data_IF_778844936973
#
_entry.id   IF_778844936973
#
_cell.length_a   1.000
_cell.length_b   1.000
_cell.length_c   1.000
_cell.angle_alpha   90.00
_cell.angle_beta   90.00
_cell.angle_gamma   90.00
#
_symmetry.space_group_name_H-M   'P 1'
#
loop_
_entity.id
_entity.type
_entity.pdbx_description
1 polymer ?
#
# COMPACT_ATOMS: atom_id res chain seq x y z
N UNK A 1 52.01 -28.26 19.84
CA UNK A 1 51.58 -28.05 21.26
C UNK A 1 50.61 -26.63 21.27
N UNK A 2 49.26 -26.87 20.86
CA UNK A 2 48.37 -26.04 21.27
C UNK A 2 46.69 -26.44 21.53
N UNK A 3 46.43 -26.23 22.33
CA UNK A 3 45.29 -27.18 22.66
C UNK A 3 44.22 -25.44 22.33
N UNK A 4 43.74 -25.63 21.64
CA UNK A 4 42.46 -24.73 20.91
C UNK A 4 41.16 -25.21 22.47
N UNK A 5 40.91 -24.62 23.21
CA UNK A 5 40.10 -24.81 24.39
C UNK A 5 38.70 -24.06 24.08
N UNK A 6 37.48 -25.25 23.41
CA UNK A 6 36.47 -24.62 23.17
C UNK A 6 35.82 -24.30 24.20
N UNK A 7 35.05 -23.41 25.14
CA UNK A 7 34.63 -22.84 25.87
C UNK A 7 33.12 -22.88 25.47
N UNK A 8 32.97 -23.57 25.76
CA UNK A 8 31.05 -24.17 25.49
C UNK A 8 30.18 -23.23 26.25
N UNK A 9 29.75 -22.10 25.88
CA UNK A 9 28.96 -21.20 27.03
C UNK A 9 27.78 -21.96 27.39
N UNK A 10 27.07 -22.82 28.18
CA UNK A 10 25.83 -22.95 28.55
C UNK A 10 25.57 -22.19 28.76
N UNK A 11 24.47 -21.64 27.81
CA UNK A 11 23.17 -20.65 27.66
C UNK A 11 22.56 -21.62 29.06
N UNK A 12 22.58 -20.93 30.28
CA UNK A 12 21.48 -21.45 30.82
C UNK A 12 20.82 -20.74 30.87
N UNK A 13 19.35 -21.09 30.37
CA UNK A 13 17.82 -20.66 30.06
C UNK A 13 17.65 -20.07 31.74
N UNK A 14 17.44 -19.28 31.65
CA UNK A 14 17.04 -18.40 33.28
C UNK A 14 15.66 -18.93 33.84
N UNK A 15 15.58 -19.98 34.74
CA UNK A 15 14.35 -20.36 35.18
C UNK A 15 13.06 -18.79 34.71
N UNK A 16 11.79 -19.22 34.58
CA UNK A 16 11.16 -18.33 34.94
C UNK A 16 10.54 -18.50 35.73
N UNK A 17 10.86 -16.74 36.34
CA UNK A 17 10.41 -17.08 38.13
C UNK A 17 8.93 -16.97 38.22
N UNK A 18 8.51 -17.66 38.86
CA UNK A 18 6.92 -17.11 39.71
C UNK A 18 7.07 -16.00 40.78
N UNK A 19 7.01 -15.06 39.56
CA UNK A 19 7.55 -13.85 41.06
C UNK A 19 6.20 -13.62 41.85
N UNK A 20 6.12 -13.61 43.20
CA UNK A 20 5.67 -12.92 44.45
C UNK A 20 4.38 -12.20 43.92
N UNK A 21 4.49 -10.98 43.33
CA UNK A 21 4.10 -9.77 43.20
C UNK A 21 3.27 -9.83 41.83
N UNK A 22 3.48 -10.54 41.26
CA UNK A 22 2.76 -10.70 39.80
C UNK A 22 3.89 -10.17 38.59
N UNK A 23 3.71 -9.81 37.64
CA UNK A 23 4.08 -9.39 36.25
C UNK A 23 3.72 -8.61 35.21
N UNK A 24 3.91 -7.64 35.00
CA UNK A 24 2.60 -6.72 33.81
C UNK A 24 3.33 -7.67 32.17
N UNK A 25 2.23 -8.44 31.87
CA UNK A 25 2.76 -8.97 30.83
C UNK A 25 1.53 -9.47 29.96
N UNK A 26 1.61 -9.60 28.39
CA UNK A 26 0.12 -9.16 27.68
C UNK A 26 0.10 -11.13 27.78
N UNK A 27 1.21 -11.91 27.69
CA UNK A 27 0.90 -13.28 27.98
C UNK A 27 1.77 -14.20 29.22
N UNK A 28 1.59 -15.08 29.40
CA UNK A 28 2.21 -16.01 30.52
C UNK A 28 2.46 -16.99 29.77
N UNK A 29 2.26 -17.20 28.73
CA UNK A 29 2.18 -18.68 27.73
C UNK A 29 3.82 -18.44 27.40
N UNK A 30 4.53 -19.54 27.44
CA UNK A 30 5.92 -19.95 27.10
C UNK A 30 6.79 -19.61 28.31
N UNK A 31 6.84 -19.04 29.66
CA UNK A 31 7.47 -18.62 30.46
C UNK A 31 7.14 -20.03 31.56
N UNK A 32 5.58 -20.40 31.41
CA UNK A 32 5.10 -21.79 31.98
C UNK A 32 4.42 -23.14 31.16
N UNK A 33 4.94 -24.14 31.42
CA UNK A 33 5.17 -25.52 30.86
C UNK A 33 4.73 -26.58 31.45
N UNK A 34 3.83 -27.25 30.93
CA UNK A 34 3.63 -28.74 31.21
C UNK A 34 2.70 -29.54 32.66
N UNK A 35 1.63 -27.91 33.02
CA UNK A 35 1.07 -28.14 33.20
C UNK A 35 -0.68 -28.70 32.79
N UNK A 36 -1.55 -28.77 33.05
CA UNK A 36 -3.23 -29.29 32.86
C UNK A 36 -3.81 -28.00 31.74
N UNK A 37 -4.26 -28.11 31.03
CA UNK A 37 -5.29 -27.23 30.06
C UNK A 37 -6.06 -26.57 30.88
N UNK A 38 -5.75 -25.53 30.87
CA UNK A 38 -6.61 -23.55 31.89
C UNK A 38 -7.33 -22.94 30.77
N UNK A 39 -8.63 -22.84 31.18
CA UNK A 39 -9.41 -21.55 30.74
C UNK A 39 -9.29 -20.52 31.77
N UNK A 40 -9.47 -19.50 30.66
CA UNK A 40 -9.83 -17.87 31.76
C UNK A 40 -11.06 -17.10 31.00
N UNK A 41 -11.82 -16.73 31.81
CA UNK A 41 -13.29 -15.88 31.57
C UNK A 41 -12.93 -15.02 32.13
N UNK A 42 -13.97 -13.61 31.45
CA UNK A 42 -13.47 -12.50 32.52
C UNK A 42 -15.70 -11.66 32.43
N UNK A 43 -15.68 -11.54 33.32
CA UNK A 43 -17.30 -11.20 33.30
C UNK A 43 -17.16 -10.01 34.11
N UNK A 44 -18.15 -8.99 33.56
CA UNK A 44 -18.42 -8.08 34.38
C UNK A 44 -19.86 -8.50 35.38
N UNK A 45 -19.83 -7.46 36.56
CA UNK A 45 -21.12 -7.73 37.91
C UNK A 45 -21.70 -6.13 38.01
N UNK A 46 -22.88 -5.85 38.12
CA UNK A 46 -23.67 -6.12 36.81
C UNK A 46 -23.02 -6.54 35.33
N UNK A 47 -23.70 -6.94 34.34
CA UNK A 47 -23.02 -7.39 32.79
C UNK A 47 -23.55 -6.14 31.92
N UNK A 48 -24.42 -5.60 32.99
CA UNK A 48 -24.91 -3.94 31.85
C UNK A 48 -24.90 -3.16 32.69
N UNK A 49 -23.82 -1.86 32.59
CA UNK A 49 -23.85 -0.69 33.61
C UNK A 49 -23.98 0.74 33.01
N UNK A 50 -23.87 1.62 33.85
CA UNK A 50 -23.83 3.24 32.73
C UNK A 50 -22.69 3.60 32.91
N UNK A 51 -22.47 4.57 32.51
CA UNK A 51 -21.05 5.48 32.66
C UNK A 51 -21.07 6.39 34.03
N UNK A 52 -19.81 6.11 34.28
CA UNK A 52 -19.56 6.53 35.81
C UNK A 52 -19.79 5.57 37.12
N UNK A 53 -20.87 4.02 36.64
CA UNK A 53 -20.75 3.10 37.38
C UNK A 53 -19.24 1.94 37.64
N UNK A 54 -19.54 2.29 38.90
CA UNK A 54 -18.55 1.15 39.00
C UNK A 54 -18.87 -0.61 39.76
N UNK A 55 -18.74 -1.04 38.54
CA UNK A 55 -19.03 -2.61 38.49
C UNK A 55 -17.51 -3.61 39.05
N UNK A 56 -17.86 -4.91 39.17
CA UNK A 56 -16.85 -5.97 39.76
C UNK A 56 -16.47 -6.85 38.33
N UNK A 57 -15.41 -6.45 38.11
CA UNK A 57 -14.63 -7.28 37.27
C UNK A 57 -14.17 -8.76 37.63
N UNK A 58 -14.76 -9.61 37.27
CA UNK A 58 -14.33 -11.24 38.05
C UNK A 58 -13.28 -11.64 36.59
N UNK A 59 -12.26 -12.18 37.27
CA UNK A 59 -11.44 -12.77 36.17
C UNK A 59 -11.36 -14.38 36.58
N UNK A 60 -11.97 -15.73 36.02
CA UNK A 60 -11.47 -17.16 36.79
C UNK A 60 -10.60 -17.46 35.86
N UNK A 61 -9.57 -18.31 36.43
CA UNK A 61 -8.97 -19.68 35.75
C UNK A 61 -9.17 -20.68 36.21
N UNK A 62 -9.47 -21.68 35.09
CA UNK A 62 -10.12 -23.12 35.39
C UNK A 62 -9.17 -23.81 35.19
N UNK A 63 -8.66 -25.03 35.65
CA UNK A 63 -7.76 -26.10 34.94
C UNK A 63 -7.29 -27.35 35.77
N UNK A 64 -7.32 -27.04 37.55
CA UNK A 64 -6.81 -27.97 38.16
C UNK A 64 -5.29 -27.35 39.11
N UNK A 65 -5.24 -26.09 38.62
CA UNK A 65 -3.85 -25.93 39.36
C UNK A 65 -3.94 -25.74 41.20
N UNK A 66 -3.02 -25.07 41.82
CA UNK A 66 -3.67 -25.01 43.45
C UNK A 66 -3.10 -23.53 43.66
N UNK A 67 -2.53 -22.43 42.83
CA UNK A 67 -2.45 -21.58 42.73
C UNK A 67 -2.72 -20.62 41.34
N UNK A 68 -2.85 -19.47 41.62
CA UNK A 68 -3.38 -18.72 40.13
C UNK A 68 -2.67 -17.07 39.88
N UNK A 69 -2.27 -16.59 38.90
CA UNK A 69 -1.63 -15.50 38.65
C UNK A 69 -2.28 -14.38 37.98
N UNK A 70 -2.93 -13.53 37.75
CA UNK A 70 -3.20 -12.90 36.86
C UNK A 70 -2.27 -11.22 36.60
N UNK A 71 -2.66 -10.82 35.13
CA UNK A 71 -2.48 -9.72 34.85
C UNK A 71 -3.60 -9.50 34.06
N UNK A 72 -4.31 -8.25 34.25
CA UNK A 72 -5.12 -7.70 33.59
C UNK A 72 -5.44 -6.21 33.25
N UNK A 73 -5.87 -5.43 32.03
CA UNK A 73 -5.95 -4.31 31.77
C UNK A 73 -6.87 -4.17 30.79
N UNK A 74 -7.54 -2.72 30.79
CA UNK A 74 -8.35 -2.10 29.87
C UNK A 74 -7.88 -1.01 28.76
N UNK A 75 -8.58 -0.99 27.18
CA UNK A 75 -7.73 -0.40 26.44
C UNK A 75 -8.71 0.96 26.76
N UNK A 76 -9.32 1.07 27.71
CA UNK A 76 -10.43 2.73 27.71
C UNK A 76 -9.69 3.25 29.30
N UNK A 77 -10.69 4.87 29.24
CA UNK A 77 -10.16 5.97 30.87
C UNK A 77 -11.08 5.35 32.12
N UNK A 78 -11.43 3.90 31.76
CA UNK A 78 -11.81 3.50 32.70
C UNK A 78 -10.76 3.74 34.38
N UNK A 79 -11.04 3.42 35.31
CA UNK A 79 -10.16 3.08 36.72
C UNK A 79 -10.37 2.05 37.23
N UNK A 80 -9.33 1.07 37.74
CA UNK A 80 -9.47 -0.14 38.22
C UNK A 80 -9.18 0.53 40.26
N UNK A 81 -9.99 -0.52 40.92
CA UNK A 81 -9.39 -0.22 42.25
C UNK A 81 -9.91 -1.87 42.37
N UNK A 82 -9.01 -2.12 43.15
CA UNK A 82 -8.70 -3.50 44.23
C UNK A 82 -9.39 -3.83 45.47
N UNK A 83 -10.24 -5.03 45.33
CA UNK A 83 -11.34 -5.02 46.42
C UNK A 83 -10.08 -6.08 47.39
N UNK A 84 -10.23 -5.92 48.57
CA UNK A 84 -9.48 -6.19 50.10
C UNK A 84 -9.67 -7.80 50.00
N UNK A 85 -9.12 -8.17 50.33
CA UNK A 85 -8.97 -9.90 50.31
C UNK A 85 -9.04 -10.52 48.41
N UNK A 86 -8.88 -10.18 47.81
CA UNK A 86 -8.81 -10.35 46.11
C UNK A 86 -7.37 -10.57 45.57
N UNK A 87 -6.25 -10.35 46.49
CA UNK A 87 -5.01 -10.78 46.11
C UNK A 87 -4.62 -10.19 44.89
N UNK A 88 -4.90 -8.69 44.79
CA UNK A 88 -4.81 -7.43 43.79
C UNK A 88 -3.83 -6.45 44.41
N UNK A 89 -3.41 -6.00 43.13
CA UNK A 89 -2.68 -4.48 43.02
C UNK A 89 -2.61 -4.48 42.06
N UNK A 90 -2.28 -2.33 41.91
CA UNK A 90 -2.46 -1.95 40.81
C UNK A 90 -0.76 -1.58 40.53
N UNK A 91 -0.35 -1.95 39.32
CA UNK A 91 0.63 -1.19 38.53
C UNK A 91 0.16 -0.76 37.45
N UNK A 92 0.99 0.99 37.61
CA UNK A 92 0.65 1.75 36.22
C UNK A 92 -0.98 1.85 35.50
N UNK A 93 -2.17 1.82 36.58
CA UNK A 93 -3.56 1.68 36.19
C UNK A 93 -3.66 0.23 35.85
N UNK A 94 -3.07 -0.56 35.69
CA UNK A 94 -3.41 -2.66 35.29
C UNK A 94 -3.51 -2.86 36.61
N UNK A 95 -4.13 -4.20 36.99
CA UNK A 95 -4.57 -5.41 37.93
C UNK A 95 -3.06 -6.22 37.71
N UNK A 96 -2.44 -6.54 38.49
CA UNK A 96 -1.66 -7.80 38.95
C UNK A 96 -2.14 -8.07 40.25
N UNK A 97 -1.56 -9.13 40.34
CA UNK A 97 -1.86 -10.13 41.43
C UNK A 97 -0.69 -9.83 42.48
N UNK A 98 -1.36 -9.39 44.04
CA UNK A 98 0.02 -9.38 44.78
C UNK A 98 0.43 -10.35 45.81
N UNK A 99 -0.05 -11.50 45.85
CA UNK A 99 0.47 -12.93 46.22
C UNK A 99 -0.48 -13.46 45.15
N UNK A 100 0.28 -15.24 44.77
CA UNK A 100 -0.77 -16.27 44.37
C UNK A 100 -1.39 -16.49 45.07
N UNK A 101 -3.19 -16.41 44.45
CA UNK A 101 -4.05 -16.61 45.22
C UNK A 101 -4.71 -18.33 45.18
N UNK A 102 -4.95 -18.50 46.13
CA UNK A 102 -4.96 -20.22 46.37
C UNK A 102 -6.36 -20.78 45.54
N UNK A 103 -5.88 -21.52 44.98
CA UNK A 103 -7.43 -22.29 44.19
C UNK A 103 -8.52 -22.61 44.90
N UNK A 104 -9.71 -22.75 44.54
CA UNK A 104 -10.85 -23.60 45.48
C UNK A 104 -11.09 -24.11 44.51
N UNK A 105 -11.59 -25.40 44.17
CA UNK A 105 -12.56 -26.65 43.60
C UNK A 105 -11.51 -26.52 42.29
N UNK A 106 -10.18 -26.32 41.95
CA UNK A 106 -9.43 -26.46 40.76
C UNK A 106 -9.47 -24.90 40.30
N UNK A 107 -10.35 -24.25 40.82
CA UNK A 107 -10.48 -22.54 39.90
C UNK A 107 -9.74 -21.53 41.09
N UNK A 108 -8.78 -20.58 40.20
CA UNK A 108 -8.78 -19.34 41.03
C UNK A 108 -9.60 -18.16 40.75
N UNK A 109 -10.35 -17.28 41.46
CA UNK A 109 -10.96 -16.37 41.04
C UNK A 109 -10.35 -15.13 41.28
N UNK A 110 -10.37 -13.89 40.66
CA UNK A 110 -9.84 -12.42 41.05
C UNK A 110 -10.97 -11.63 40.88
N UNK A 111 -11.62 -10.84 41.45
CA UNK A 111 -12.23 -10.04 41.75
C UNK A 111 -11.65 -8.29 41.37
N UNK A 112 -12.04 -7.88 41.06
CA UNK A 112 -11.76 -5.75 41.13
C UNK A 112 -12.82 -5.36 40.99
N UNK A 113 -12.66 -4.13 40.98
CA UNK A 113 -13.59 -3.10 40.93
C UNK A 113 -13.13 -2.03 39.49
N UNK A 114 -13.83 -2.06 38.49
CA UNK A 114 -13.72 -0.63 37.76
C UNK A 114 -14.57 -0.01 37.39
N UNK A 115 -14.21 1.31 37.50
CA UNK A 115 -15.23 2.17 37.40
C UNK A 115 -15.03 2.83 35.75
N UNK A 116 -16.70 2.45 35.06
CA UNK A 116 -16.74 3.24 34.08
C UNK A 116 -16.31 4.75 33.57
N UNK A 117 -15.82 5.16 32.42
CA UNK A 117 -15.70 6.60 32.23
C UNK A 117 -17.12 7.11 32.45
N UNK A 118 -17.71 8.67 32.48
CA UNK A 118 -18.43 9.40 32.46
C UNK A 118 -19.59 9.70 31.14
N UNK A 119 -19.02 8.97 30.24
CA UNK A 119 -19.68 9.03 28.73
C UNK A 119 -19.73 7.70 28.46
N UNK A 120 -21.12 7.14 27.47
CA UNK A 120 -21.21 6.12 26.59
C UNK A 120 -19.85 5.59 26.29
N UNK A 121 -19.78 4.52 26.30
CA UNK A 121 -18.75 3.75 25.34
C UNK A 121 -18.94 2.38 25.58
N UNK A 122 -17.08 1.65 24.87
CA UNK A 122 -17.22 0.30 25.33
C UNK A 122 -15.91 0.16 25.73
N UNK A 123 -15.49 -0.64 26.38
CA UNK A 123 -14.08 -1.41 27.19
C UNK A 123 -13.87 -2.80 26.28
N UNK A 124 -12.71 -2.73 26.02
CA UNK A 124 -11.91 -4.19 26.30
C UNK A 124 -10.85 -4.39 27.06
N UNK A 125 -11.45 -5.68 27.77
CA UNK A 125 -10.53 -6.61 28.72
C UNK A 125 -9.39 -7.38 28.70
N UNK A 126 -8.18 -7.33 28.46
CA UNK A 126 -7.69 -8.41 28.42
C UNK A 126 -6.54 -9.15 29.83
N UNK A 127 -7.06 -10.62 30.07
CA UNK A 127 -6.18 -10.95 31.38
C UNK A 127 -5.23 -12.25 31.00
N UNK A 128 -4.02 -11.92 31.07
CA UNK A 128 -3.05 -13.07 31.05
C UNK A 128 -3.38 -13.80 32.74
N UNK A 129 -3.20 -15.07 32.56
CA UNK A 129 -3.43 -15.47 34.02
C UNK A 129 -2.53 -16.95 33.60
N UNK A 130 -1.91 -17.68 35.27
CA UNK A 130 -1.57 -18.73 35.28
C UNK A 130 -2.34 -19.30 36.16
N UNK A 131 -2.35 -20.88 36.40
CA UNK A 131 -2.51 -21.57 37.27
C UNK A 131 -1.22 -22.60 37.48
N UNK A 132 -0.71 -22.53 38.81
CA UNK A 132 0.49 -23.29 38.91
C UNK A 132 0.03 -24.02 40.62
N UNK A 133 1.30 -25.22 40.07
CA UNK A 133 1.33 -26.36 41.20
C UNK A 133 1.66 -26.07 42.95
N UNK A 134 1.94 -24.56 42.56
CA UNK A 134 2.73 -23.85 44.32
C UNK A 134 4.07 -24.40 44.54
N UNK A 135 5.15 -24.70 43.70
CA UNK A 135 6.02 -25.64 43.87
C UNK A 135 7.19 -24.51 43.70
N UNK A 136 7.24 -23.37 43.91
CA UNK A 136 8.10 -22.20 43.18
C UNK A 136 8.42 -22.41 41.54
N UNK A 137 8.37 -23.15 40.99
CA UNK A 137 9.25 -23.74 39.61
C UNK A 137 7.58 -23.00 38.56
N UNK A 138 8.11 -23.22 37.18
CA UNK A 138 7.49 -22.81 36.41
C UNK A 138 6.98 -24.21 35.36
N UNK A 139 7.36 -25.43 36.04
CA UNK A 139 7.25 -26.86 35.24
C UNK A 139 5.71 -27.21 35.87
N UNK A 140 4.87 -27.66 35.02
CA UNK A 140 3.52 -28.28 35.35
C UNK A 140 2.35 -27.23 35.56
N UNK A 141 3.12 -25.78 35.20
CA UNK A 141 1.88 -24.56 34.70
C UNK A 141 1.02 -24.07 34.24
N UNK A 142 0.50 -23.85 33.94
CA UNK A 142 -0.78 -23.51 32.67
C UNK A 142 -0.35 -22.07 32.68
N UNK A 143 -0.34 -21.06 31.48
CA UNK A 143 -0.33 -19.66 31.22
C UNK A 143 -1.59 -19.96 30.32
N UNK A 144 -3.22 -18.67 30.20
CA UNK A 144 -4.22 -18.77 29.65
C UNK A 144 -4.51 -17.53 29.64
N UNK A 145 -5.02 -16.72 28.49
CA UNK A 145 -5.65 -15.53 27.63
C UNK A 145 -6.76 -15.52 27.94
N UNK A 146 -7.31 -14.46 28.64
CA UNK A 146 -8.71 -14.32 27.79
C UNK A 146 -9.26 -12.67 27.10
N UNK A 147 -9.95 -12.49 26.42
CA UNK A 147 -10.27 -11.22 25.66
C UNK A 147 -11.58 -11.07 26.21
N UNK A 148 -12.51 -10.18 26.63
CA UNK A 148 -13.59 -9.64 26.39
C UNK A 148 -14.19 -8.12 26.60
N UNK A 149 -15.16 -8.08 25.74
CA UNK A 149 -15.54 -6.57 25.35
C UNK A 149 -16.61 -6.42 26.09
N UNK A 150 -17.21 -5.15 26.77
CA UNK A 150 -18.15 -5.11 27.31
C UNK A 150 -18.74 -3.33 27.01
N UNK A 151 -19.80 -2.72 26.26
CA UNK A 151 -20.82 -1.64 26.56
C UNK A 151 -21.02 -1.45 27.31
N UNK A 152 -21.17 -0.33 28.10
CA UNK A 152 -21.67 0.98 28.85
C UNK A 152 -22.72 1.81 28.33
N UNK A 153 -23.88 2.07 29.04
CA UNK A 153 -24.78 3.49 28.41
C UNK A 153 -24.85 3.16 26.81
N UNK A 154 -25.16 1.90 26.32
CA UNK A 154 -25.88 1.62 24.98
C UNK A 154 -25.43 0.55 24.50
N UNK A 155 -27.05 0.22 23.87
CA UNK A 155 -26.71 -1.37 22.97
C UNK A 155 -25.88 -1.85 22.53
N UNK A 156 -25.05 -0.76 22.06
CA UNK A 156 -23.74 -1.43 21.78
C UNK A 156 -23.92 -1.66 19.97
N UNK A 157 -22.83 -1.33 19.18
CA UNK A 157 -22.90 -1.80 17.93
C UNK A 157 -21.80 -2.55 17.46
N UNK A 158 -21.64 -3.08 16.63
CA UNK A 158 -20.39 -4.33 16.43
C UNK A 158 -19.93 -3.81 14.71
N UNK A 159 -18.66 -2.72 15.09
CA UNK A 159 -18.06 -2.35 14.02
C UNK A 159 -17.02 -3.45 13.56
N UNK A 160 -16.98 -3.05 12.15
CA UNK A 160 -15.87 -4.04 11.36
C UNK A 160 -14.77 -2.92 11.16
N UNK A 161 -13.59 -3.14 11.18
CA UNK A 161 -12.39 -2.26 10.45
C UNK A 161 -12.77 -2.09 8.90
N UNK A 162 -12.72 -1.21 8.79
CA UNK A 162 -12.22 -0.86 7.11
C UNK A 162 -11.33 0.51 6.94
N UNK A 163 -10.47 -0.48 6.42
CA UNK A 163 -9.00 0.35 6.38
C UNK A 163 -8.88 1.33 4.91
N UNK A 164 -9.29 0.91 3.94
CA UNK A 164 -9.35 1.48 2.80
C UNK A 164 -10.67 3.01 2.43
N UNK A 165 -11.54 2.59 3.64
CA UNK A 165 -12.12 4.11 3.92
C UNK A 165 -13.69 4.21 2.77
N UNK A 166 -14.09 2.92 2.48
CA UNK A 166 -15.01 2.66 1.43
C UNK A 166 -16.72 2.66 2.01
N UNK A 167 -16.75 2.52 3.64
CA UNK A 167 -18.26 2.31 4.48
C UNK A 167 -17.94 0.89 4.28
N UNK A 168 -17.75 0.01 4.45
CA UNK A 168 -17.74 -1.49 4.16
C UNK A 168 -16.70 -2.22 4.97
N UNK A 169 -16.80 -2.58 6.12
CA UNK A 169 -15.77 -3.08 6.77
C UNK A 169 -15.42 -5.25 6.63
N UNK A 170 -14.20 -5.38 6.79
CA UNK A 170 -14.15 -6.68 6.38
C UNK A 170 -14.31 -7.24 7.66
N UNK A 171 -15.12 -8.74 7.36
CA UNK A 171 -15.30 -9.71 8.57
C UNK A 171 -14.50 -10.62 9.08
N UNK A 172 -13.32 -10.34 8.55
CA UNK A 172 -11.85 -11.50 8.56
C UNK A 172 -11.19 -10.61 9.57
N UNK A 173 -10.94 -9.16 9.68
CA UNK A 173 -10.04 -8.41 9.80
C UNK A 173 -10.56 -8.16 11.88
N UNK A 174 -11.19 -8.86 12.26
CA UNK A 174 -11.52 -8.78 13.69
C UNK A 174 -12.84 -7.43 13.99
N UNK A 175 -13.64 -7.32 14.70
CA UNK A 175 -14.69 -7.02 15.31
C UNK A 175 -14.59 -5.78 16.42
N UNK A 176 -15.16 -4.66 16.81
CA UNK A 176 -15.13 -4.05 17.81
C UNK A 176 -16.82 -3.73 18.17
N UNK A 177 -17.15 -3.93 19.49
CA UNK A 177 -18.58 -3.35 20.17
C UNK A 177 -18.28 -2.14 20.59
N UNK A 178 -19.29 -1.22 19.96
CA UNK A 178 -18.74 0.26 20.96
C UNK A 178 -19.87 1.14 20.70
N UNK A 179 -20.60 2.32 21.32
CA UNK A 179 -21.89 2.84 21.16
C UNK A 179 -21.36 3.67 19.82
N UNK A 180 -20.67 3.97 19.58
CA UNK A 180 -20.20 4.76 18.25
C UNK A 180 -19.37 4.08 17.29
N UNK A 181 -19.12 4.72 15.96
CA UNK A 181 -18.07 4.06 14.75
C UNK A 181 -16.73 4.74 15.45
N UNK A 182 -15.33 3.64 16.09
CA UNK A 182 -14.27 3.98 16.16
C UNK A 182 -13.69 4.36 14.82
N UNK A 183 -12.80 5.73 14.79
CA UNK A 183 -12.35 5.65 13.64
C UNK A 183 -11.18 4.60 12.67
N UNK A 184 -11.44 4.68 11.41
CA UNK A 184 -11.33 3.42 10.54
C UNK A 184 -12.55 1.47 10.81
N UNK A 185 -13.48 2.21 11.01
CA UNK A 185 -14.30 1.53 11.24
C UNK A 185 -16.01 1.14 10.79
N UNK A 186 -16.36 0.43 10.16
CA UNK A 186 -17.90 0.43 9.49
C UNK A 186 -18.57 -0.32 10.23
N UNK A 187 -19.83 -0.21 10.41
CA UNK A 187 -21.15 -1.09 10.93
C UNK A 187 -21.50 -1.62 9.88
N UNK A 188 -21.41 -1.13 8.76
CA UNK A 188 -21.83 -2.19 7.18
C UNK A 188 -20.64 -3.54 7.11
N UNK A 189 -21.14 -4.55 7.27
CA UNK A 189 -19.85 -5.96 6.98
C UNK A 189 -19.97 -6.07 5.52
N UNK A 190 -19.00 -6.89 5.55
CA UNK A 190 -19.30 -7.38 3.93
C UNK A 190 -18.26 -6.93 2.80
N UNK A 191 -16.95 -6.43 3.17
CA UNK A 191 -15.79 -6.22 1.99
C UNK A 191 -15.31 -7.08 2.44
N UNK A 192 -14.67 -7.97 0.86
CA UNK A 192 -14.12 -9.20 0.34
C UNK A 192 -12.60 -8.44 0.50
N UNK A 193 -12.30 -7.28 0.39
CA UNK A 193 -11.13 -6.83 0.01
C UNK A 193 -10.68 -5.19 0.55
N UNK A 194 -10.37 -5.56 2.13
CA UNK A 194 -10.19 -3.92 2.97
C UNK A 194 -8.77 -3.10 2.51
N UNK A 195 -8.14 -3.27 1.44
CA UNK A 195 -7.21 -2.67 0.88
C UNK A 195 -7.89 -1.71 -0.54
N UNK A 196 -9.26 -1.70 -0.91
CA UNK A 196 -9.23 -1.30 -1.94
C UNK A 196 -10.33 -1.32 -1.94
N UNK A 197 -11.17 0.54 -1.95
CA UNK A 197 -11.99 1.19 -1.48
C UNK A 197 -12.97 1.12 -2.92
N UNK A 198 -12.55 0.50 -3.93
CA UNK A 198 -13.42 0.37 -5.34
C UNK A 198 -13.50 -1.40 -5.08
N UNK A 199 -13.93 -1.67 -4.20
CA UNK A 199 -13.69 -3.69 -3.87
C UNK A 199 -14.59 -3.51 -2.88
N UNK A 200 -15.91 -3.95 -2.99
CA UNK A 200 -17.02 -3.67 -1.66
C UNK A 200 -18.62 -4.55 -2.42
N UNK A 201 -19.38 -5.06 -1.47
CA UNK A 201 -20.40 -5.40 -1.64
C UNK A 201 -21.41 -4.20 -2.71
N UNK A 202 -21.89 -4.95 -3.47
CA UNK A 202 -22.70 -3.76 -4.73
C UNK A 202 -22.10 -2.72 -6.03
N UNK A 203 -20.00 -2.83 -5.88
CA UNK A 203 -19.80 -2.04 -6.93
C UNK A 203 -19.82 -2.51 -7.94
N UNK A 204 -19.48 -1.39 -8.74
CA UNK A 204 -19.72 -1.93 -10.29
C UNK A 204 -18.45 -3.00 -10.62
N UNK A 205 -18.47 -4.12 -11.12
CA UNK A 205 -17.46 -4.81 -11.77
C UNK A 205 -16.46 -4.10 -12.79
N UNK A 206 -15.43 -4.60 -13.11
CA UNK A 206 -14.53 -3.93 -13.96
C UNK A 206 -13.48 -5.29 -14.29
N UNK A 207 -13.32 -5.60 -15.34
CA UNK A 207 -12.75 -7.03 -16.12
C UNK A 207 -11.23 -6.56 -16.09
N UNK A 208 -11.21 -7.01 -14.83
CA UNK A 208 -9.78 -7.26 -14.39
C UNK A 208 -9.21 -8.81 -12.97
N UNK A 209 -10.59 -9.76 -13.05
CA UNK A 209 -9.82 -10.68 -12.56
C UNK A 209 -10.12 -11.04 -11.42
N UNK A 210 -11.23 -10.15 -10.61
CA UNK A 210 -11.54 -10.18 -9.37
C UNK A 210 -12.94 -9.52 -9.32
N UNK A 211 -13.34 -10.09 -8.31
CA UNK A 211 -14.52 -9.88 -7.92
C UNK A 211 -14.76 -8.50 -7.16
N UNK A 212 -15.11 -7.19 -7.98
CA UNK A 212 -14.80 -6.07 -7.72
C UNK A 212 -16.51 -5.87 -6.17
N UNK A 213 -17.50 -6.87 -6.76
CA UNK A 213 -18.57 -6.23 -6.26
C UNK A 213 -18.98 -7.17 -4.79
N UNK A 214 -17.77 -8.07 -4.38
CA UNK A 214 -18.11 -9.13 -3.28
C UNK A 214 -19.43 -10.20 -3.38
N UNK A 215 -19.98 -10.50 -4.35
CA UNK A 215 -20.82 -11.20 -4.61
C UNK A 215 -20.47 -13.00 -4.59
N UNK A 216 -19.00 -12.79 -4.46
CA UNK A 216 -18.72 -14.90 -5.40
C UNK A 216 -18.64 -14.81 -6.49
N UNK A 217 -18.91 -13.66 -7.33
CA UNK A 217 -18.93 -14.35 -9.22
C UNK A 217 -17.27 -12.60 -9.42
N UNK A 218 -16.47 -13.41 -10.55
CA UNK A 218 -15.06 -12.82 -10.91
C UNK A 218 -16.11 -12.25 -12.40
N UNK A 219 -16.21 -10.72 -12.64
CA UNK A 219 -15.68 -10.19 -13.91
C UNK A 219 -17.23 -10.17 -14.46
N UNK A 220 -18.83 -10.57 -13.80
CA UNK A 220 -20.01 -11.12 -14.10
C UNK A 220 -20.87 -9.66 -14.79
N UNK A 221 -21.45 -10.24 -15.19
CA UNK A 221 -22.72 -8.77 -16.19
C UNK A 221 -21.78 -7.80 -17.40
N UNK A 222 -20.53 -8.30 -17.55
CA UNK A 222 -19.75 -7.87 -18.20
C UNK A 222 -19.95 -8.62 -19.71
N UNK A 223 -19.79 -7.48 -20.56
CA UNK A 223 -19.78 -8.07 -22.16
C UNK A 223 -18.87 -8.78 -22.43
N UNK A 224 -18.99 -10.20 -22.82
CA UNK A 224 -17.79 -10.85 -23.13
C UNK A 224 -17.68 -10.87 -24.46
N UNK A 225 -16.51 -10.32 -25.20
CA UNK A 225 -16.22 -10.53 -26.19
C UNK A 225 -15.40 -11.36 -26.71
N UNK A 226 -15.04 -11.54 -28.09
CA UNK A 226 -14.01 -12.37 -28.38
C UNK A 226 -12.49 -11.53 -28.67
N UNK A 227 -11.64 -11.42 -28.38
CA UNK A 227 -10.44 -10.51 -28.22
C UNK A 227 -9.36 -11.42 -28.33
N UNK A 228 -8.35 -11.03 -28.67
CA UNK A 228 -7.28 -11.27 -29.18
C UNK A 228 -5.92 -10.38 -28.22
N UNK A 229 -4.66 -10.91 -27.95
CA UNK A 229 -3.50 -10.19 -27.28
C UNK A 229 -3.10 -8.82 -28.16
N UNK A 230 -2.84 -8.02 -27.81
CA UNK A 230 -2.27 -6.54 -28.56
C UNK A 230 -1.33 -5.61 -27.24
N UNK A 231 -0.19 -6.43 -27.84
CA UNK A 231 1.26 -6.03 -26.91
C UNK A 231 1.77 -4.56 -27.28
N UNK A 232 1.65 -3.90 -28.08
CA UNK A 232 1.88 -2.69 -28.34
C UNK A 232 0.83 -1.45 -27.88
N UNK A 233 -0.27 -1.97 -27.75
CA UNK A 233 -1.58 -1.27 -27.54
C UNK A 233 -2.22 0.02 -28.61
N UNK A 234 -1.80 -0.78 -29.89
CA UNK A 234 -2.66 0.31 -31.10
C UNK A 234 -4.62 0.04 -31.03
N UNK A 235 -4.91 -0.93 -30.53
CA UNK A 235 -6.21 -1.42 -30.39
C UNK A 235 -6.46 -2.57 -31.62
N UNK A 236 -5.75 -3.14 -32.40
CA UNK A 236 -5.31 -4.58 -33.58
C UNK A 236 -4.72 -5.42 -32.19
N UNK A 237 -5.06 -6.60 -32.33
CA UNK A 237 -4.79 -8.04 -31.78
C UNK A 237 -3.97 -8.88 -32.72
N UNK A 238 -2.78 -9.50 -32.13
CA UNK A 238 -1.77 -10.20 -33.06
C UNK A 238 -2.58 -11.32 -33.72
N UNK A 239 -2.55 -11.72 -35.28
CA UNK A 239 -2.85 -12.33 -36.37
C UNK A 239 -2.54 -14.05 -35.55
N UNK A 240 -1.13 -14.44 -35.16
CA UNK A 240 -0.83 -15.48 -34.36
C UNK A 240 -1.45 -15.56 -33.36
N UNK A 241 -2.03 -14.48 -32.14
CA UNK A 241 -2.23 -14.91 -31.37
C UNK A 241 -3.75 -15.61 -31.04
N UNK A 242 -3.91 -16.45 -29.76
CA UNK A 242 -4.88 -17.09 -29.58
C UNK A 242 -6.38 -16.39 -29.06
N UNK A 243 -6.93 -16.73 -29.86
CA UNK A 243 -8.73 -15.82 -29.13
C UNK A 243 -8.92 -16.26 -27.69
N UNK A 244 -9.27 -15.22 -27.00
CA UNK A 244 -10.15 -15.78 -25.46
C UNK A 244 -11.57 -15.09 -25.53
N UNK A 245 -12.48 -15.59 -25.07
CA UNK A 245 -13.50 -15.09 -25.25
C UNK A 245 -13.83 -15.08 -23.53
N UNK A 246 -14.34 -13.57 -23.52
CA UNK A 246 -14.32 -12.68 -21.97
C UNK A 246 -14.32 -11.14 -21.74
N UNK A 247 -14.64 -10.96 -20.63
CA UNK A 247 -14.63 -9.27 -20.91
C UNK A 247 -13.89 -9.01 -21.28
N UNK A 248 -13.12 -7.79 -21.42
CA UNK A 248 -12.53 -7.12 -22.83
C UNK A 248 -11.56 -6.25 -21.40
N UNK A 249 -10.62 -6.43 -20.72
CA UNK A 249 -9.35 -6.45 -20.45
C UNK A 249 -8.33 -4.91 -21.62
N UNK A 250 -7.73 -4.06 -20.88
CA UNK A 250 -6.95 -3.35 -21.61
C UNK A 250 -5.47 -3.39 -22.28
N UNK A 251 -5.30 -4.95 -22.31
CA UNK A 251 -4.02 -5.49 -23.05
C UNK A 251 -5.17 -6.69 -24.52
N UNK A 252 -5.69 -5.91 -24.96
CA UNK A 252 -6.53 -7.28 -26.11
C UNK A 252 -7.59 -5.80 -26.81
N UNK A 253 -7.44 -6.70 -28.14
CA UNK A 253 -8.24 -5.81 -28.97
C UNK A 253 -8.94 -7.11 -29.59
N UNK A 254 -10.17 -6.05 -30.39
CA UNK A 254 -11.67 -7.14 -30.55
C UNK A 254 -10.56 -7.66 -31.86
N UNK A 255 -9.89 -6.54 -32.97
CA UNK A 255 -9.35 -7.11 -34.17
C UNK A 255 -8.64 -8.08 -33.78
N UNK A 256 -8.03 -9.02 -34.93
CA UNK A 256 -7.43 -9.74 -35.03
C UNK A 256 -6.17 -9.92 -36.00
N UNK A 257 -6.11 -8.55 -36.62
CA UNK A 257 -5.63 -8.49 -38.16
C UNK A 257 -4.25 -7.73 -38.23
N UNK A 258 -3.61 -7.64 -36.88
CA UNK A 258 -2.70 -7.06 -37.24
C UNK A 258 -1.16 -8.27 -37.41
N UNK A 259 -0.50 -8.04 -38.05
CA UNK A 259 0.63 -8.33 -38.82
C UNK A 259 2.00 -8.08 -37.79
N UNK A 260 2.24 -7.30 -37.09
CA UNK A 260 3.19 -7.23 -35.97
C UNK A 260 3.05 -6.41 -34.84
N UNK A 261 2.60 -7.26 -34.13
CA UNK A 261 1.96 -6.76 -32.53
C UNK A 261 3.16 -6.42 -31.44
N UNK A 262 4.00 -6.14 -32.04
CA UNK A 262 5.37 -5.75 -31.07
C UNK A 262 5.37 -3.92 -31.82
N UNK A 263 4.90 -3.36 -32.46
CA UNK A 263 4.57 -2.17 -32.93
C UNK A 263 3.53 -1.31 -33.56
N UNK A 264 3.47 -0.69 -32.66
CA UNK A 264 2.13 0.23 -32.53
C UNK A 264 1.93 0.97 -34.08
N UNK A 265 2.81 0.80 -34.77
CA UNK A 265 2.49 1.60 -35.88
C UNK A 265 2.61 0.46 -37.19
N UNK A 266 2.41 -0.63 -37.13
CA UNK A 266 2.30 -1.53 -37.59
C UNK A 266 0.69 -2.44 -37.61
N UNK A 267 -0.11 -1.73 -38.28
CA UNK A 267 -1.39 -2.13 -38.22
C UNK A 267 -2.27 -1.89 -39.31
N UNK A 268 -3.53 -2.53 -39.35
CA UNK A 268 -4.00 -2.39 -40.87
C UNK A 268 -4.82 -0.61 -40.14
N UNK A 269 -4.67 -0.48 -41.70
CA UNK A 269 -4.89 1.00 -42.07
C UNK A 269 -4.00 1.94 -41.61
N UNK A 270 -2.90 1.94 -41.29
CA UNK A 270 -1.35 2.79 -41.07
C UNK A 270 -0.78 3.17 -41.86
N UNK A 271 -0.32 4.27 -41.68
CA UNK A 271 -0.04 4.76 -43.24
C UNK A 271 1.79 4.22 -43.52
N UNK A 272 1.93 4.02 -44.87
CA UNK A 272 3.36 3.62 -44.96
C UNK A 272 4.34 4.51 -44.93
N UNK A 273 5.00 3.87 -44.37
CA UNK A 273 6.73 4.86 -44.19
C UNK A 273 7.67 4.09 -44.82
N UNK A 274 8.60 4.61 -45.61
CA UNK A 274 9.98 3.82 -46.23
C UNK A 274 10.96 2.87 -45.09
N UNK A 275 10.24 1.95 -44.28
CA UNK A 275 11.00 0.98 -43.56
C UNK A 275 11.40 -0.68 -43.77
N UNK A 276 10.33 -0.49 -45.09
CA UNK A 276 10.94 -2.08 -45.96
C UNK A 276 10.07 -3.34 -44.85
N UNK A 277 8.77 -2.49 -44.18
CA UNK A 277 7.98 -3.61 -43.53
C UNK A 277 6.55 -2.72 -44.44
N UNK A 278 5.40 -3.99 -43.81
CA UNK A 278 4.17 -3.43 -44.58
C UNK A 278 3.86 -3.13 -43.33
N UNK A 279 3.40 -1.73 -43.26
CA UNK A 279 2.94 -1.30 -42.32
C UNK A 279 1.23 -1.24 -41.69
N UNK A 280 0.47 -1.40 -43.48
CA UNK A 280 -0.55 -1.36 -43.30
C UNK A 280 -1.24 -2.87 -43.25
N UNK A 281 -0.67 -3.75 -42.66
CA UNK A 281 -0.85 -4.77 -42.95
C UNK A 281 -1.79 -5.59 -44.41
N UNK A 282 -1.81 -4.53 -45.98
CA UNK A 282 -2.42 -5.34 -46.67
C UNK A 282 -1.35 -6.31 -48.06
N UNK A 283 -0.56 -6.36 -47.24
CA UNK A 283 0.11 -8.10 -48.27
C UNK A 283 1.46 -7.04 -48.68
N UNK A 284 2.05 -5.47 -49.04
CA UNK A 284 2.49 -5.16 -50.07
C UNK A 284 3.50 -4.10 -48.46
N UNK A 285 4.57 -4.32 -49.18
CA UNK A 285 6.01 -3.37 -48.70
C UNK A 285 5.78 -1.91 -49.29
N UNK A 286 5.90 -0.86 -48.24
CA UNK A 286 6.15 0.39 -48.60
C UNK A 286 5.24 1.08 -49.66
N UNK A 287 4.61 0.48 -50.33
CA UNK A 287 3.26 1.04 -51.30
C UNK A 287 2.66 2.49 -50.76
N UNK A 288 2.17 3.28 -51.66
CA UNK A 288 1.82 4.88 -51.79
C UNK A 288 2.92 5.42 -50.62
N UNK A 289 3.77 4.83 -50.18
CA UNK A 289 4.84 5.55 -49.07
C UNK A 289 5.77 6.35 -50.45
N UNK A 290 6.16 7.96 -49.61
CA UNK A 290 7.21 8.29 -50.29
C UNK A 290 8.35 8.64 -49.35
N UNK A 291 9.74 8.66 -50.21
CA UNK A 291 10.92 8.78 -49.38
C UNK A 291 11.19 10.48 -49.09
N UNK A 292 11.35 11.08 -47.98
CA UNK A 292 11.59 12.64 -47.74
C UNK A 292 12.76 12.74 -47.86
N UNK A 293 12.98 13.63 -48.80
CA UNK A 293 14.69 14.44 -48.63
C UNK A 293 14.69 15.62 -48.54
N UNK A 294 15.92 16.36 -48.40
CA UNK A 294 16.57 17.86 -48.07
C UNK A 294 15.66 18.06 -46.54
N UNK A 295 16.91 19.49 -46.34
CA UNK A 295 16.21 20.01 -45.00
C UNK A 295 15.56 21.01 -45.23
N UNK A 296 14.96 21.38 -44.54
CA UNK A 296 14.15 23.22 -44.74
C UNK A 296 12.97 23.12 -45.32
N UNK A 297 12.87 24.49 -46.22
CA UNK A 297 12.48 24.79 -47.81
C UNK A 297 13.01 24.27 -48.41
N UNK A 298 14.19 23.20 -48.74
CA UNK A 298 14.40 22.28 -49.41
C UNK A 298 13.80 20.90 -49.74
N UNK A 299 12.83 20.79 -48.38
CA UNK A 299 12.57 19.32 -48.34
C UNK A 299 11.45 18.80 -49.40
N UNK A 300 11.72 17.77 -49.84
CA UNK A 300 11.00 17.58 -51.39
C UNK A 300 10.29 15.56 -50.58
N UNK A 301 9.16 15.17 -51.34
CA UNK A 301 8.75 14.06 -51.73
C UNK A 301 9.40 13.44 -53.05
N UNK A 302 9.90 12.12 -52.47
CA UNK A 302 10.40 11.53 -53.88
C UNK A 302 9.29 10.57 -54.27
N UNK A 303 9.16 11.08 -55.55
CA UNK A 303 7.76 9.35 -56.26
C UNK A 303 7.49 8.54 -55.89
N UNK A 304 8.92 7.71 -55.80
CA UNK A 304 8.65 6.21 -55.31
C UNK A 304 9.36 6.36 -53.64
N UNK A 305 9.72 5.11 -53.11
CA UNK A 305 9.82 4.60 -51.85
C UNK A 305 11.45 4.93 -51.75
N UNK A 306 12.06 4.92 -52.82
CA UNK A 306 13.77 5.14 -52.78
C UNK A 306 14.10 6.80 -52.47
N UNK A 307 14.55 6.81 -51.30
CA UNK A 307 15.44 7.80 -51.45
C UNK A 307 16.44 8.53 -52.58
N UNK A 308 17.46 7.63 -53.22
CA UNK A 308 17.60 8.48 -54.24
C UNK A 308 17.08 9.20 -55.48
N UNK A 309 15.89 8.38 -55.30
CA UNK A 309 15.24 9.14 -57.17
C UNK A 309 14.78 10.13 -56.21
N UNK A 310 15.14 10.51 -54.71
CA UNK A 310 14.55 12.26 -54.22
C UNK A 310 15.58 13.06 -54.58
N UNK A 311 14.79 13.97 -54.85
CA UNK A 311 15.89 15.81 -55.37
C UNK A 311 15.00 16.50 -54.58
N UNK A 312 16.15 17.30 -53.56
CA UNK A 312 15.66 17.83 -52.87
C UNK A 312 15.92 19.19 -53.48
N UNK A 313 15.04 20.35 -53.46
CA UNK A 313 15.01 22.08 -53.42
C UNK A 313 16.67 22.66 -53.00
N UNK A 314 16.76 22.73 -54.45
CA UNK A 314 18.03 23.78 -54.55
C UNK A 314 17.92 25.00 -53.56
N UNK A 315 19.09 25.09 -52.54
CA UNK A 315 19.13 25.92 -52.13
C UNK A 315 19.51 27.35 -52.56
N UNK A 316 18.48 28.00 -51.92
CA UNK A 316 18.59 30.01 -52.28
C UNK A 316 19.17 30.45 -50.79
N UNK A 317 19.98 31.88 -50.82
CA UNK A 317 20.26 32.67 -50.44
C UNK A 317 19.18 32.95 -48.68
N UNK A 318 19.79 33.08 -47.91
CA UNK A 318 18.73 32.93 -46.28
C UNK A 318 18.05 34.54 -46.74
N UNK A 319 17.22 34.31 -46.24
CA UNK A 319 16.00 35.32 -46.09
C UNK A 319 15.76 35.32 -45.06
N UNK A 320 15.64 36.65 -44.12
CA UNK A 320 14.43 36.61 -42.71
C UNK A 320 13.01 36.22 -42.91
N UNK A 321 12.59 35.42 -43.40
CA UNK A 321 11.30 34.99 -43.07
C UNK A 321 10.80 33.87 -42.71
N UNK A 322 11.80 32.98 -41.70
CA UNK A 322 11.20 31.80 -41.03
C UNK A 322 11.19 30.54 -42.01
N UNK A 323 11.98 30.60 -43.09
CA UNK A 323 12.59 29.63 -43.67
C UNK A 323 13.74 29.12 -43.43
N UNK A 324 14.05 28.10 -43.84
CA UNK A 324 16.08 27.22 -44.18
C UNK A 324 15.55 27.53 -45.28
N UNK A 325 15.81 28.96 -45.99
CA UNK A 325 16.17 29.08 -47.59
C UNK A 325 17.03 28.11 -48.07
N UNK A 326 18.82 27.91 -47.36
CA UNK A 326 19.60 27.90 -47.72
C UNK A 326 20.03 26.29 -47.49
N UNK A 327 18.82 25.32 -46.68
CA UNK A 327 18.66 24.16 -46.81
C UNK A 327 20.17 23.75 -46.18
N UNK A 328 20.43 24.17 -44.79
CA UNK A 328 21.76 23.70 -43.94
C UNK A 328 21.03 23.21 -42.69
N UNK A 329 20.08 23.47 -42.06
CA UNK A 329 19.22 23.05 -41.21
C UNK A 329 19.07 24.34 -39.62
N UNK A 330 19.51 25.08 -40.28
CA UNK A 330 19.42 26.56 -39.05
C UNK A 330 18.45 27.34 -40.10
N UNK A 331 17.72 27.87 -39.55
CA UNK A 331 16.53 29.03 -39.77
C UNK A 331 17.32 30.18 -39.46
N UNK A 332 16.96 31.41 -40.32
CA UNK A 332 16.87 33.00 -40.46
C UNK A 332 18.34 33.12 -39.82
N UNK A 333 19.69 32.42 -40.31
CA UNK A 333 20.70 32.46 -39.44
C UNK A 333 21.76 33.75 -40.59
N UNK A 334 22.71 33.79 -39.56
CA UNK A 334 23.46 34.86 -39.86
C UNK A 334 23.07 36.47 -39.62
N UNK A 335 23.63 37.30 -40.73
CA UNK A 335 23.02 38.65 -40.83
C UNK A 335 22.26 39.11 -41.50
N UNK A 336 21.26 38.71 -41.51
CA UNK A 336 19.89 38.80 -42.99
C UNK A 336 19.36 39.95 -42.88
N UNK A 337 19.31 40.89 -41.93
CA UNK A 337 18.61 42.13 -41.79
C UNK A 337 19.60 43.52 -42.07
N UNK A 338 19.14 44.42 -41.87
CA UNK A 338 20.23 46.16 -41.79
C UNK A 338 21.12 46.13 -40.73
N UNK A 339 21.89 46.78 -40.71
CA UNK A 339 22.47 46.87 -39.62
C UNK A 339 21.91 47.42 -38.13
N UNK A 340 20.59 47.92 -38.30
CA UNK A 340 19.86 48.28 -37.06
C UNK A 340 18.60 46.81 -36.35
N UNK A 341 18.66 45.96 -37.23
CA UNK A 341 17.71 45.01 -37.08
C UNK A 341 18.35 43.56 -37.25
N UNK A 342 17.84 42.36 -36.26
CA UNK A 342 17.89 41.56 -36.08
C UNK A 342 16.75 40.35 -36.60
N UNK A 343 16.90 38.82 -37.30
CA UNK A 343 15.64 38.32 -38.19
C UNK A 343 15.68 37.75 -36.50
N UNK A 344 14.04 38.17 -36.25
CA UNK A 344 13.40 37.44 -35.32
C UNK A 344 12.04 36.85 -35.61
N UNK A 345 11.85 35.48 -35.59
CA UNK A 345 10.64 34.99 -36.35
C UNK A 345 10.06 34.96 -37.48
N UNK A 346 10.89 35.39 -38.39
CA UNK A 346 10.59 35.19 -39.87
C UNK A 346 10.86 36.86 -40.22
N UNK A 347 10.74 37.80 -39.40
CA UNK A 347 10.73 39.30 -39.09
C UNK A 347 12.17 40.21 -38.85
N UNK A 348 12.26 41.21 -39.55
CA UNK A 348 13.30 41.99 -39.40
C UNK A 348 13.31 42.98 -38.34
N UNK A 349 13.37 42.55 -36.97
CA UNK A 349 12.84 43.83 -35.66
C UNK A 349 13.99 45.18 -35.08
N UNK A 350 13.54 45.56 -35.19
CA UNK A 350 14.96 46.72 -34.77
C UNK A 350 14.88 46.57 -33.26
N UNK A 351 16.44 46.71 -32.61
CA UNK A 351 17.23 46.55 -31.93
C UNK A 351 16.81 48.04 -30.60
N UNK A 352 16.28 49.47 -32.10
CA UNK A 352 16.22 50.67 -30.95
C UNK A 352 14.80 50.37 -30.63
N UNK A 353 15.60 50.26 -29.05
CA UNK A 353 14.42 50.26 -27.54
C UNK A 353 13.58 51.60 -27.97
N UNK A 354 12.38 51.28 -28.04
CA UNK A 354 11.06 52.03 -27.84
C UNK A 354 11.80 53.18 -26.88
N UNK A 355 11.45 54.41 -27.71
CA UNK A 355 12.11 55.67 -26.67
C UNK A 355 10.72 56.21 -26.30
N UNK A 356 9.84 55.91 -25.43
CA UNK A 356 8.89 56.62 -24.83
C UNK A 356 9.01 58.21 -24.64
N UNK A 357 8.87 58.85 -25.90
CA UNK A 357 9.03 60.40 -25.78
C UNK A 357 7.05 60.62 -25.70
N UNK A 358 7.36 61.43 -24.56
CA UNK A 358 6.04 61.93 -23.68
C UNK A 358 5.54 63.26 -24.15
N UNK A 359 4.56 63.51 -24.76
CA UNK A 359 3.20 64.23 -24.82
C UNK A 359 3.00 65.06 -26.11
N UNK A 360 2.05 65.86 -25.80
CA UNK A 360 0.68 65.79 -25.23
C UNK A 360 -0.54 65.82 -25.82
N UNK A 361 -1.60 65.43 -25.74
CA UNK A 361 -3.50 65.81 -26.07
C UNK A 361 -3.52 65.83 -27.36
N UNK A 362 -4.85 65.93 -28.36
CA UNK A 362 -6.11 64.62 -27.85
C UNK A 362 -6.75 64.70 -29.52
N UNK A 363 -7.82 64.43 -29.36
CA UNK A 363 -8.28 62.87 -29.12
C UNK A 363 -9.63 62.41 -30.17
N UNK A 364 -9.59 60.76 -30.32
CA UNK A 364 -10.84 60.21 -30.60
C UNK A 364 -11.01 59.54 -32.17
N UNK A 365 -11.60 58.19 -31.98
CA UNK A 365 -12.29 57.08 -32.60
C UNK A 365 -11.17 56.12 -33.19
N UNK A 366 -11.56 54.50 -32.87
CA UNK A 366 -12.84 53.89 -32.18
C UNK A 366 -12.94 52.42 -32.79
N UNK A 367 -13.16 51.31 -32.12
CA UNK A 367 -13.44 49.83 -32.60
C UNK A 367 -12.33 49.50 -32.68
N UNK A 368 -12.11 47.97 -32.80
CA UNK A 368 -13.35 47.18 -32.14
C UNK A 368 -12.81 45.61 -31.87
N UNK A 369 -13.13 44.47 -31.20
CA UNK A 369 -13.09 43.08 -31.20
C UNK A 369 -11.59 42.81 -30.30
N UNK A 370 -11.94 41.51 -28.92
CA UNK A 370 -12.37 40.21 -29.44
C UNK A 370 -10.89 39.76 -29.76
N UNK A 371 -10.49 39.09 -28.87
CA UNK A 371 -10.22 37.65 -28.27
C UNK A 371 -9.31 36.76 -28.17
N UNK A 372 -9.23 36.17 -26.52
CA UNK A 372 -9.24 34.95 -26.77
C UNK A 372 -7.50 34.65 -26.79
N UNK A 373 -7.15 34.02 -25.52
CA UNK A 373 -5.85 32.51 -25.33
C UNK A 373 -4.70 33.30 -24.73
N UNK A 374 -3.95 32.71 -23.36
CA UNK A 374 -4.72 31.75 -22.72
C UNK A 374 -3.26 30.68 -22.76
N UNK A 375 -2.32 30.86 -22.51
CA UNK A 375 -0.99 30.40 -22.34
C UNK A 375 0.16 30.80 -21.32
N UNK A 376 -0.13 29.93 -19.88
CA UNK A 376 0.91 29.34 -19.16
C UNK A 376 2.54 30.17 -19.62
N UNK A 377 2.58 31.05 -17.93
CA UNK A 377 4.11 30.77 -18.09
C UNK A 377 4.73 30.50 -16.54
N UNK A 378 5.66 29.66 -16.03
CA UNK A 378 5.67 29.36 -14.90
C UNK A 378 6.29 30.37 -13.78
N UNK A 379 6.13 30.85 -12.54
CA UNK A 379 7.16 31.07 -11.37
C UNK A 379 7.54 30.10 -10.65
N UNK A 380 8.82 30.17 -10.13
CA UNK A 380 9.85 29.64 -9.30
C UNK A 380 9.72 30.43 -8.25
N UNK A 381 9.64 29.63 -6.55
CA UNK A 381 9.97 30.28 -5.43
C UNK A 381 9.07 29.32 -4.60
N UNK A 382 9.60 28.87 -3.50
CA UNK A 382 10.94 29.03 -2.93
C UNK A 382 11.04 29.14 -1.37
N UNK A 383 11.16 28.27 -0.26
CA UNK A 383 10.90 28.44 0.95
C UNK A 383 10.66 27.54 2.04
N UNK A 384 10.90 26.70 2.20
CA UNK A 384 11.82 26.06 3.82
C UNK A 384 10.90 25.85 4.89
N UNK A 385 11.47 24.98 5.50
CA UNK A 385 10.59 25.01 7.14
C UNK A 385 9.74 23.56 7.09
N UNK A 386 9.16 22.93 7.94
CA UNK A 386 10.01 22.33 9.08
C UNK A 386 9.66 21.53 9.92
N UNK A 387 10.00 20.54 10.24
CA UNK A 387 10.06 20.00 11.03
C UNK A 387 8.63 18.18 11.86
N UNK A 388 8.78 17.49 12.08
CA UNK A 388 7.55 16.90 12.36
C UNK A 388 7.63 15.35 12.52
N UNK A 389 8.09 14.85 13.26
CA UNK A 389 8.64 13.80 14.62
C UNK A 389 7.68 12.49 14.29
N UNK A 390 8.50 11.63 13.51
CA UNK A 390 8.05 10.12 13.56
C UNK A 390 8.09 9.50 14.86
N UNK A 391 6.89 9.02 15.29
CA UNK A 391 7.20 8.51 16.84
C UNK A 391 6.73 7.43 16.49
N UNK A 392 7.56 6.66 16.49
CA UNK A 392 8.24 5.20 16.52
C UNK A 392 7.58 4.58 17.62
N UNK A 393 6.20 3.87 17.81
CA UNK A 393 6.45 3.33 19.41
C UNK A 393 7.28 2.58 19.84
N UNK A 394 7.09 2.87 21.20
CA UNK A 394 8.23 2.48 22.40
C UNK A 394 8.02 1.17 21.98
N UNK A 395 9.35 -0.04 22.03
CA UNK A 395 9.19 -1.80 22.05
C UNK A 395 8.34 -1.81 23.26
N UNK A 396 7.44 -2.56 23.29
CA UNK A 396 7.24 -3.47 24.49
C UNK A 396 8.03 -3.54 25.77
N UNK A 397 7.77 -3.42 26.98
CA UNK A 397 8.42 -3.91 28.19
C UNK A 397 8.71 -4.95 27.74
N UNK A 398 9.97 -5.58 27.97
CA UNK A 398 10.35 -6.90 28.25
C UNK A 398 9.41 -7.73 28.75
N UNK A 399 8.49 -8.58 27.94
CA UNK A 399 7.99 -9.67 28.51
C UNK A 399 8.64 -11.11 27.75
N UNK A 400 9.52 -11.73 28.68
CA UNK A 400 9.78 -13.05 28.80
C UNK A 400 10.63 -12.81 26.83
N UNK A 401 11.80 -12.50 26.56
CA UNK A 401 11.77 -12.91 24.81
C UNK A 401 12.51 -14.09 24.63
N UNK A 402 11.78 -14.72 24.24
CA UNK A 402 12.23 -15.81 23.25
C UNK A 402 13.62 -15.29 22.11
N UNK A 403 14.84 -15.79 22.71
CA UNK A 403 16.15 -15.58 21.80
C UNK A 403 15.83 -16.04 20.22
N UNK A 404 16.05 -15.64 19.21
CA UNK A 404 15.80 -15.59 17.71
C UNK A 404 16.80 -16.19 17.58
N UNK A 405 16.26 -17.88 17.45
CA UNK A 405 17.48 -18.79 16.62
C UNK A 405 18.21 -18.38 15.87
N UNK A 406 19.99 -18.19 15.76
CA UNK A 406 20.10 -18.39 14.52
C UNK A 406 20.05 -19.48 13.46
N UNK A 407 19.53 -19.25 12.42
CA UNK A 407 19.35 -20.28 11.55
C UNK A 407 20.26 -20.00 10.45
N UNK A 408 21.54 -20.40 10.94
CA UNK A 408 22.71 -20.27 9.69
C UNK A 408 21.74 -20.93 8.52
N UNK A 409 21.67 -20.33 7.56
CA UNK A 409 21.52 -20.82 6.40
C UNK A 409 22.65 -22.02 5.57
N UNK A 410 22.52 -22.79 4.99
CA UNK A 410 22.90 -23.75 4.25
C UNK A 410 22.94 -23.40 2.91
N UNK A 411 22.98 -22.75 2.01
CA UNK A 411 22.88 -22.47 0.51
C UNK A 411 24.21 -21.95 0.16
N UNK A 412 25.07 -22.92 -1.32
CA UNK A 412 24.91 -21.91 -2.52
C UNK A 412 26.86 -22.17 -2.31
N UNK A 413 28.01 -22.81 -2.31
CA UNK A 413 28.70 -22.54 -3.84
C UNK A 413 29.29 -24.05 -4.11
N UNK A 414 28.37 -24.77 -5.30
CA UNK A 414 28.81 -24.91 -6.04
C UNK A 414 30.45 -24.62 -6.60
N UNK A 415 31.45 -24.96 -7.37
CA UNK A 415 32.33 -25.43 -8.63
C UNK A 415 33.02 -26.07 -9.02
N UNK A 416 32.86 -26.86 -9.70
CA UNK A 416 33.87 -27.80 -10.74
C UNK A 416 34.07 -29.41 -10.26
N UNK A 417 33.45 -29.47 -11.52
CA UNK A 417 34.04 -31.12 -11.65
C UNK A 417 35.87 -31.83 -11.16
N UNK A 418 35.51 -33.22 -10.98
CA UNK A 418 36.41 -34.50 -11.82
C UNK A 418 36.53 -35.33 -11.74
N UNK A 419 36.24 -36.21 -12.43
CA UNK A 419 37.08 -38.02 -12.57
C UNK A 419 37.16 -38.18 -11.02
N UNK A 420 36.65 -39.54 -10.94
CA UNK A 420 36.84 -41.03 -11.24
C UNK A 420 35.53 -42.06 -10.28
N UNK A 421 34.68 -42.69 -11.37
CA UNK A 421 34.22 -44.09 -10.87
C UNK A 421 36.08 -44.87 -10.55
N UNK A 422 36.27 -45.78 -9.97
CA UNK A 422 36.49 -47.08 -9.83
C UNK A 422 36.76 -47.33 -8.46
N UNK A 423 36.13 -48.35 -7.69
CA UNK A 423 36.51 -49.55 -7.36
C UNK A 423 36.94 -49.91 -6.27
N UNK A 424 36.65 -50.89 -5.06
CA UNK A 424 36.93 -52.05 -4.36
C UNK A 424 37.60 -51.00 -2.79
N UNK A 425 37.48 -51.00 -1.42
CA UNK A 425 36.28 -52.76 -1.16
C UNK A 425 35.40 -52.04 -0.12
#
# INVERSE_FOLDING_TARGET
>A
MSRALLLLTLALAAPAQAKKFGIASSSCNGCHKGGPSATTTITAMPATFNPGDTVTIRVTVTGGGSVGGLFLTSNTSGTFTTIAGQSTQLQNGNVLHSAPKSASGGSVTFDVKWTAPSTAGGTDFDAATVLGNNDNGSGGDTGTEAHATFVYGCAGTTYYRDFDGDGVGAMTSGTSLRCSAPAGYSATPGDCDDGAAQVAPGKPERCNGKDDNCNGQVDEGLSAATTYPDLDGDGFGDVKGAAMTGCVGSARATSHDDCDDTRAGVHPGASEVCNQLDDNCDGRIDENAQARCGTGWCARLSPTCNAVDCRPGTPSTEVCNGLDDDCDGETDEGSLCGPVAKCVDGECRSNIGEVVDAGPDLPAGGGSGSSSGGGISGGTGGGSGSGGAGGGAPPPPDGCASSPALAVGLSALAWVWALARRRAR
#
